data_IF_484419482004
#
_entry.id   IF_484419482004
#
_cell.length_a   1.000
_cell.length_b   1.000
_cell.length_c   1.000
_cell.angle_alpha   90.00
_cell.angle_beta   90.00
_cell.angle_gamma   90.00
#
_symmetry.space_group_name_H-M   'P 1'
#
loop_
_entity.id
_entity.type
_entity.pdbx_description
1 polymer ?
#
# COMPACT_ATOMS: atom_id res chain seq x y z
N UNK A 1 12.75 3.89 -10.35
CA UNK A 1 12.57 3.89 -8.71
C UNK A 1 12.52 2.58 -8.69
N UNK A 2 13.43 2.41 -7.50
CA UNK A 2 14.18 1.06 -7.04
C UNK A 2 13.25 0.74 -6.01
N UNK A 3 13.32 -0.68 -6.32
CA UNK A 3 12.51 -1.55 -6.28
C UNK A 3 12.78 -1.92 -4.63
N UNK A 4 12.14 -2.48 -3.55
CA UNK A 4 12.53 -2.99 -2.47
C UNK A 4 13.18 -4.49 -2.65
N UNK A 5 14.41 -4.79 -2.47
CA UNK A 5 14.52 -5.51 -2.61
C UNK A 5 15.11 -6.61 -1.56
N UNK A 6 15.27 -7.87 -1.71
CA UNK A 6 14.95 -8.64 -0.06
C UNK A 6 16.67 -8.49 0.76
N UNK A 7 17.49 -8.26 0.16
CA UNK A 7 18.39 -7.73 1.04
C UNK A 7 19.07 -6.04 1.09
N UNK A 8 17.50 -5.45 0.88
CA UNK A 8 17.81 -3.81 1.88
C UNK A 8 17.71 -3.89 2.66
N UNK A 9 18.68 -3.66 3.57
CA UNK A 9 19.15 -3.46 5.23
C UNK A 9 19.01 -1.69 5.36
N UNK A 10 17.91 -1.63 6.65
CA UNK A 10 17.94 0.06 6.85
C UNK A 10 17.67 0.14 8.28
N UNK A 11 18.72 1.17 9.03
CA UNK A 11 19.55 1.44 10.28
C UNK A 11 18.07 2.58 9.93
N UNK A 12 16.98 2.90 11.13
CA UNK A 12 16.18 4.14 11.04
C UNK A 12 16.84 5.21 12.13
N UNK A 13 17.60 4.42 13.14
CA UNK A 13 18.39 5.19 14.63
C UNK A 13 18.85 4.74 15.06
N UNK A 14 20.14 5.36 15.06
CA UNK A 14 21.50 4.79 15.75
C UNK A 14 21.10 5.85 17.22
N UNK A 15 21.37 5.29 18.07
CA UNK A 15 21.27 5.75 19.70
C UNK A 15 22.58 5.49 20.03
N UNK A 16 23.46 6.03 20.06
CA UNK A 16 25.11 5.83 21.00
C UNK A 16 25.17 6.61 22.67
N UNK A 17 25.18 5.69 23.14
CA UNK A 17 25.70 6.25 25.47
C UNK A 17 26.87 6.23 25.16
N UNK A 18 27.97 6.82 25.75
CA UNK A 18 29.70 7.19 25.69
C UNK A 18 29.64 6.55 27.58
N UNK A 19 30.19 5.90 27.34
CA UNK A 19 30.80 5.46 29.03
C UNK A 19 31.99 6.20 29.07
N UNK A 20 32.36 7.30 29.43
CA UNK A 20 33.93 7.61 29.87
C UNK A 20 34.25 8.90 28.42
N UNK A 21 33.43 9.22 26.97
CA UNK A 21 34.23 9.90 26.17
C UNK A 21 33.11 11.46 26.58
N UNK A 22 34.54 12.37 26.92
CA UNK A 22 33.94 13.59 27.23
C UNK A 22 33.70 14.46 25.98
N UNK A 23 32.68 14.88 26.39
CA UNK A 23 32.19 15.95 25.64
C UNK A 23 31.54 15.47 23.97
N UNK A 24 30.42 16.15 23.57
CA UNK A 24 29.40 16.00 22.84
C UNK A 24 30.42 15.80 21.27
N UNK A 25 31.58 16.26 21.21
CA UNK A 25 32.18 16.82 19.68
C UNK A 25 32.80 14.97 19.63
N UNK A 26 32.77 14.87 20.70
CA UNK A 26 33.50 13.23 20.41
C UNK A 26 32.54 11.93 20.61
N UNK A 27 31.41 11.95 20.76
CA UNK A 27 30.50 10.69 20.85
C UNK A 27 29.28 11.17 18.99
N UNK A 28 29.71 12.43 18.40
CA UNK A 28 29.49 13.00 17.10
C UNK A 28 30.35 12.49 16.33
N UNK A 29 31.54 12.25 16.32
CA UNK A 29 32.95 11.88 15.68
C UNK A 29 32.48 9.97 15.41
N UNK A 30 32.54 9.48 16.97
CA UNK A 30 32.01 8.24 16.94
C UNK A 30 30.97 7.47 15.85
N UNK A 31 29.95 8.43 16.10
CA UNK A 31 28.47 8.31 15.56
C UNK A 31 28.38 8.35 14.08
N UNK A 32 29.42 9.07 13.86
CA UNK A 32 29.71 9.61 12.27
C UNK A 32 30.35 7.86 11.47
N UNK A 33 31.35 7.91 11.99
CA UNK A 33 32.42 6.88 12.08
C UNK A 33 31.82 5.41 12.40
N UNK A 34 30.99 5.30 13.06
CA UNK A 34 30.31 3.99 12.83
C UNK A 34 29.32 3.85 12.29
N UNK A 35 28.55 4.91 11.62
CA UNK A 35 26.96 5.23 10.28
C UNK A 35 28.13 4.79 9.04
N UNK A 36 29.27 5.35 8.97
CA UNK A 36 30.09 4.99 7.72
C UNK A 36 30.15 3.43 7.87
N UNK A 37 31.15 2.70 9.21
CA UNK A 37 31.16 1.49 8.70
C UNK A 37 30.27 0.55 8.61
N UNK A 38 28.75 0.84 9.29
CA UNK A 38 28.04 -0.16 9.29
C UNK A 38 27.07 -0.05 7.67
N UNK A 39 28.10 0.91 6.58
CA UNK A 39 27.30 0.79 5.09
C UNK A 39 28.04 -0.10 4.60
N UNK A 40 29.31 -0.55 4.96
CA UNK A 40 30.42 -1.59 4.50
C UNK A 40 30.37 -2.99 5.16
N UNK A 41 29.10 -2.90 6.23
CA UNK A 41 29.27 -4.54 6.76
C UNK A 41 28.69 -5.55 6.69
N UNK A 42 29.03 -6.60 6.80
CA UNK A 42 28.24 -7.63 5.89
C UNK A 42 27.17 -8.53 6.81
N UNK A 43 26.27 -7.51 6.62
CA UNK A 43 24.80 -7.81 7.71
C UNK A 43 24.37 -9.33 7.33
N UNK A 44 23.33 -10.17 8.34
CA UNK A 44 23.11 -11.46 8.42
C UNK A 44 22.02 -11.55 6.90
N UNK A 45 22.25 -12.29 6.54
CA UNK A 45 21.61 -12.96 5.79
C UNK A 45 20.12 -13.22 6.31
N UNK A 46 18.89 -13.28 5.63
CA UNK A 46 17.88 -14.12 5.79
C UNK A 46 17.29 -14.74 4.81
N UNK A 47 17.03 -16.02 4.81
CA UNK A 47 16.87 -16.58 3.76
C UNK A 47 15.39 -16.55 2.63
N UNK A 48 15.77 -16.39 0.95
CA UNK A 48 14.77 -16.20 0.37
C UNK A 48 14.38 -15.28 0.41
N UNK A 49 12.77 -14.89 -0.01
CA UNK A 49 12.26 -13.49 0.01
C UNK A 49 11.79 -13.00 1.70
N UNK A 50 12.07 -13.66 2.56
CA UNK A 50 11.61 -13.31 4.00
C UNK A 50 12.22 -11.64 4.68
N UNK A 51 11.25 -11.25 5.14
CA UNK A 51 11.49 -9.92 5.94
C UNK A 51 11.63 -9.68 7.00
N UNK A 52 12.45 -9.28 8.19
CA UNK A 52 12.47 -9.30 9.39
C UNK A 52 12.86 -7.94 9.31
N UNK A 53 11.81 -7.63 10.01
CA UNK A 53 11.42 -6.48 11.51
C UNK A 53 12.05 -6.18 12.61
N UNK A 54 13.85 -5.89 12.78
CA UNK A 54 13.74 -5.58 14.45
C UNK A 54 14.08 -4.44 15.27
N UNK A 55 13.25 -4.57 15.82
CA UNK A 55 12.30 -3.37 16.88
C UNK A 55 13.41 -2.62 17.75
N UNK A 56 14.71 -3.36 18.25
CA UNK A 56 15.78 -2.61 18.50
C UNK A 56 16.73 -4.29 18.02
N UNK A 57 18.21 -2.97 18.35
CA UNK A 57 19.59 -4.07 18.47
C UNK A 57 20.42 -3.28 19.53
N UNK A 58 20.42 -3.88 20.57
CA UNK A 58 21.99 -3.57 21.33
C UNK A 58 22.95 -3.81 21.47
N UNK A 59 23.92 -3.34 20.96
CA UNK A 59 25.58 -4.25 21.08
C UNK A 59 26.19 -2.77 22.36
N UNK A 60 27.38 -3.24 22.95
CA UNK A 60 28.12 -2.58 24.21
C UNK A 60 29.48 -3.05 23.89
N UNK A 61 30.28 -2.51 23.52
CA UNK A 61 31.73 -2.92 23.42
C UNK A 61 32.87 -1.41 22.90
N UNK A 62 33.91 -1.24 23.15
CA UNK A 62 34.87 0.03 22.27
C UNK A 62 34.40 0.20 20.81
N UNK A 63 34.83 1.49 20.80
CA UNK A 63 34.09 2.13 19.58
C UNK A 63 34.35 1.19 18.15
N UNK A 64 35.74 0.85 18.43
CA UNK A 64 36.40 0.17 17.06
C UNK A 64 35.51 -0.85 16.82
N UNK A 65 35.08 -2.00 17.64
CA UNK A 65 33.99 -2.91 17.71
C UNK A 65 32.35 -3.12 17.74
N UNK A 66 31.89 -1.53 17.96
CA UNK A 66 30.68 -1.71 17.54
C UNK A 66 30.06 -2.36 16.54
N UNK A 67 30.48 -2.06 15.35
CA UNK A 67 29.56 -2.33 14.18
C UNK A 67 29.86 -4.04 14.23
N UNK A 68 30.59 -4.81 14.46
CA UNK A 68 31.13 -5.90 14.96
C UNK A 68 29.86 -6.43 15.65
N UNK A 69 29.55 -6.16 17.36
CA UNK A 69 29.10 -6.46 18.00
C UNK A 69 27.54 -6.09 17.78
N UNK A 70 27.09 -4.93 17.13
CA UNK A 70 25.83 -5.03 16.39
C UNK A 70 25.88 -5.68 15.33
N UNK A 71 26.37 -6.30 14.17
CA UNK A 71 26.29 -7.30 13.17
C UNK A 71 25.92 -9.18 14.25
N UNK A 72 26.82 -9.34 15.18
CA UNK A 72 26.57 -10.42 16.11
C UNK A 72 25.30 -10.11 16.86
N UNK A 73 25.10 -9.35 17.37
CA UNK A 73 23.80 -8.47 17.85
C UNK A 73 22.47 -8.92 16.89
N UNK A 74 22.52 -8.57 16.15
CA UNK A 74 21.30 -8.41 14.88
C UNK A 74 21.30 -9.76 14.50
N UNK A 75 22.59 -10.93 14.14
CA UNK A 75 22.37 -11.93 14.13
C UNK A 75 21.66 -13.34 15.40
N UNK A 76 21.93 -12.72 16.11
CA UNK A 76 21.73 -13.42 17.28
C UNK A 76 19.70 -13.19 17.39
N UNK A 77 19.32 -11.81 17.12
CA UNK A 77 18.18 -11.25 16.85
C UNK A 77 16.79 -11.65 16.09
N UNK A 78 18.07 -12.16 14.64
CA UNK A 78 17.50 -12.63 13.20
C UNK A 78 17.01 -14.00 13.89
N UNK A 79 17.52 -14.92 14.61
CA UNK A 79 17.29 -16.13 15.13
C UNK A 79 16.32 -16.02 16.58
N UNK A 80 16.30 -15.33 16.64
CA UNK A 80 15.36 -15.58 18.04
C UNK A 80 13.78 -15.36 17.78
N UNK A 81 13.52 -16.16 18.55
CA UNK A 81 11.56 -16.56 18.38
C UNK A 81 10.75 -15.42 19.18
N UNK A 82 11.84 -14.03 19.73
CA UNK A 82 11.19 -13.08 20.24
C UNK A 82 10.45 -12.25 19.49
N UNK A 83 8.59 -12.22 19.38
CA UNK A 83 7.55 -11.78 18.95
C UNK A 83 7.70 -10.44 18.69
N UNK A 84 8.09 -9.79 20.37
CA UNK A 84 7.85 -8.44 20.59
C UNK A 84 9.12 -7.70 20.45
N UNK A 85 10.03 -8.27 19.90
CA UNK A 85 11.17 -7.81 19.27
C UNK A 85 11.40 -7.97 17.54
N UNK A 86 11.11 -9.07 17.13
CA UNK A 86 11.16 -9.25 16.16
C UNK A 86 9.95 -9.72 15.31
N UNK A 87 9.72 -9.22 14.15
CA UNK A 87 8.48 -9.47 13.05
C UNK A 87 8.91 -10.22 12.09
N UNK A 88 8.55 -11.11 11.55
CA UNK A 88 8.76 -12.30 10.54
C UNK A 88 8.00 -12.00 9.33
N UNK A 89 8.18 -11.82 8.20
CA UNK A 89 7.16 -11.72 7.02
C UNK A 89 8.04 -12.95 5.90
N UNK A 90 7.26 -13.84 5.63
CA UNK A 90 7.42 -14.86 4.62
C UNK A 90 7.92 -13.99 3.43
N UNK A 91 7.34 -13.34 2.52
CA UNK A 91 7.84 -12.32 1.44
C UNK A 91 6.98 -11.18 1.90
N UNK A 92 7.63 -10.20 0.76
CA UNK A 92 7.34 -9.07 0.35
C UNK A 92 5.92 -8.27 0.79
N UNK A 93 4.97 -9.37 -0.25
CA UNK A 93 3.71 -9.20 -0.42
C UNK A 93 2.59 -9.10 0.74
N UNK A 94 3.35 -10.02 1.74
CA UNK A 94 3.22 -10.03 3.14
C UNK A 94 3.23 -8.90 4.11
N UNK A 95 4.42 -8.94 4.07
CA UNK A 95 4.48 -7.27 4.42
C UNK A 95 3.85 -6.36 4.10
N UNK A 96 3.75 -6.08 2.54
CA UNK A 96 2.83 -4.84 2.33
C UNK A 96 1.40 -4.99 3.03
N UNK A 97 0.67 -6.45 2.53
CA UNK A 97 -0.42 -6.57 3.35
C UNK A 97 -0.26 -6.24 4.86
N UNK A 98 0.21 -6.65 5.53
CA UNK A 98 -0.06 -6.04 6.73
C UNK A 98 -0.06 -4.27 7.07
N UNK A 99 1.02 -4.03 6.14
CA UNK A 99 1.08 -1.99 6.20
C UNK A 99 -0.36 -1.69 5.65
N UNK A 100 -0.92 -2.25 4.63
CA UNK A 100 -2.34 -2.09 4.11
C UNK A 100 -3.05 -1.85 5.00
N UNK A 101 -3.17 -2.90 5.75
CA UNK A 101 -4.24 -3.04 7.08
C UNK A 101 -3.76 -1.83 8.25
N UNK A 102 -2.76 -1.61 9.05
CA UNK A 102 -2.14 -0.81 9.79
C UNK A 102 -2.67 0.43 9.22
N UNK A 103 -2.72 0.74 7.97
CA UNK A 103 -2.83 2.15 7.09
C UNK A 103 -4.80 2.70 7.45
N UNK A 104 -5.14 1.58 6.94
CA UNK A 104 -6.68 1.43 6.70
C UNK A 104 -7.19 1.79 8.37
N UNK A 105 -6.70 0.94 9.24
CA UNK A 105 -6.90 1.34 10.73
C UNK A 105 -6.88 2.39 11.47
N UNK A 106 -5.61 2.98 10.66
CA UNK A 106 -5.24 4.38 11.48
C UNK A 106 -3.60 3.92 12.33
N UNK A 107 -3.39 2.35 12.21
CA UNK A 107 -2.60 2.19 13.41
C UNK A 107 -1.27 2.19 12.94
N UNK A 108 -0.82 2.52 11.64
CA UNK A 108 0.71 2.52 11.25
C UNK A 108 1.27 3.89 11.45
N UNK A 109 1.10 4.55 12.22
CA UNK A 109 1.94 5.59 13.03
C UNK A 109 2.52 4.75 14.11
N UNK A 110 1.85 4.48 14.99
CA UNK A 110 2.26 3.52 16.32
C UNK A 110 3.41 1.99 16.03
N UNK A 111 2.86 1.55 14.95
CA UNK A 111 3.41 0.53 14.39
C UNK A 111 4.59 -0.33 14.03
N UNK A 112 4.82 1.26 13.12
CA UNK A 112 5.79 1.18 12.08
C UNK A 112 6.74 2.77 12.07
N UNK A 113 7.67 2.13 11.51
CA UNK A 113 9.00 3.35 11.86
C UNK A 113 9.76 3.67 10.70
N UNK A 114 9.45 2.67 9.40
CA UNK A 114 10.01 2.97 8.62
C UNK A 114 9.94 4.30 8.06
N UNK A 115 10.98 4.99 7.76
CA UNK A 115 11.24 6.35 7.50
C UNK A 115 10.23 6.57 5.76
N UNK A 116 10.80 5.49 5.03
CA UNK A 116 10.60 5.48 3.34
C UNK A 116 8.93 5.39 3.40
N UNK A 117 7.98 4.70 4.55
CA UNK A 117 6.87 5.00 4.33
C UNK A 117 6.33 5.83 5.49
N UNK A 118 7.15 6.83 6.01
CA UNK A 118 6.81 7.98 6.72
C UNK A 118 5.67 9.04 6.23
N UNK A 119 5.95 8.99 4.62
CA UNK A 119 4.98 9.95 4.27
C UNK A 119 3.58 9.52 3.55
N UNK A 120 3.32 8.22 3.80
CA UNK A 120 2.03 7.43 3.92
C UNK A 120 1.22 7.89 4.79
N UNK A 121 1.73 8.03 6.36
CA UNK A 121 1.19 7.64 7.84
C UNK A 121 0.80 9.46 7.56
N UNK A 122 0.69 10.28 7.06
CA UNK A 122 -0.04 11.88 6.91
C UNK A 122 -1.15 11.37 6.16
N UNK A 123 -1.56 10.55 4.69
CA UNK A 123 -2.39 11.02 3.65
C UNK A 123 -3.77 10.10 4.52
N UNK A 124 -5.06 10.73 3.84
CA UNK A 124 -5.82 9.82 4.25
C UNK A 124 -5.46 8.67 3.49
N UNK A 125 -6.64 7.70 4.27
CA UNK A 125 -6.06 5.59 4.00
C UNK A 125 -6.43 6.02 2.92
N UNK A 126 -7.54 6.14 1.93
CA UNK A 126 -7.67 6.00 0.66
C UNK A 126 -6.53 6.42 -0.19
N UNK A 127 -5.89 7.64 0.23
CA UNK A 127 -4.94 7.86 -0.93
C UNK A 127 -3.58 6.82 -0.56
N UNK A 128 -3.54 6.99 0.80
CA UNK A 128 -2.15 6.01 1.35
C UNK A 128 -2.08 4.51 0.97
N UNK A 129 -3.59 4.06 0.49
CA UNK A 129 -3.50 2.81 -0.03
C UNK A 129 -3.19 2.73 -2.00
N UNK A 130 -3.97 3.76 -2.30
CA UNK A 130 -3.43 3.97 -3.52
C UNK A 130 -2.07 3.89 -3.83
N UNK A 131 -1.59 4.85 -3.28
CA UNK A 131 -0.02 5.14 -3.47
C UNK A 131 1.08 3.73 -3.39
N UNK A 132 0.64 3.52 -2.08
CA UNK A 132 1.54 1.68 -1.69
C UNK A 132 1.01 0.79 -3.05
N UNK A 133 -0.04 1.07 -3.42
CA UNK A 133 -0.27 0.02 -4.45
C UNK A 133 0.39 0.12 -5.81
N UNK A 134 0.37 1.69 -6.07
CA UNK A 134 1.06 2.41 -7.34
C UNK A 134 2.72 2.01 -6.98
N UNK A 135 3.07 1.99 -6.41
CA UNK A 135 4.39 1.78 -6.30
C UNK A 135 4.61 0.25 -5.76
N UNK A 136 3.56 -1.04 -6.46
CA UNK A 136 3.77 -2.00 -6.11
C UNK A 136 2.59 -2.69 -7.29
N UNK A 137 2.32 -1.99 -8.53
CA UNK A 137 1.45 -2.96 -9.62
C UNK A 137 1.39 -3.93 -10.06
N UNK A 138 3.44 -4.61 -9.78
CA UNK A 138 3.46 -5.74 -10.35
C UNK A 138 2.91 -6.82 -9.60
N UNK A 139 2.95 -6.54 -8.12
CA UNK A 139 2.86 -7.56 -7.06
C UNK A 139 0.86 -7.40 -6.42
N UNK A 140 0.17 -6.69 -7.21
CA UNK A 140 -1.43 -6.69 -6.82
C UNK A 140 -1.80 -7.59 -6.60
N UNK A 141 -1.50 -8.96 -7.52
CA UNK A 141 -2.46 -10.25 -7.90
C UNK A 141 -2.00 -10.82 -6.24
N UNK A 142 -0.52 -10.79 -6.00
CA UNK A 142 -0.21 -11.70 -4.39
C UNK A 142 -0.42 -11.19 -3.83
N UNK A 143 -0.62 -9.52 -3.56
CA UNK A 143 -0.69 -9.00 -2.36
C UNK A 143 -2.64 -8.79 -2.06
N UNK A 144 -3.32 -8.98 -3.00
CA UNK A 144 -5.19 -9.17 -3.08
C UNK A 144 -5.10 -10.28 -2.37
N UNK A 145 -4.36 -11.70 -3.28
CA UNK A 145 -4.39 -13.07 -2.45
C UNK A 145 -3.93 -13.02 -1.48
N UNK A 146 -3.14 -12.44 -0.26
CA UNK A 146 -2.36 -12.39 0.60
C UNK A 146 -3.54 -11.78 1.71
N UNK A 147 -3.77 -10.62 1.29
CA UNK A 147 -5.39 -9.73 2.17
C UNK A 147 -6.62 -10.87 2.54
N UNK A 148 -6.85 -11.77 0.75
CA UNK A 148 -7.83 -12.55 1.11
C UNK A 148 -7.91 -13.79 2.11
N UNK A 149 -6.24 -13.98 2.14
CA UNK A 149 -6.06 -15.00 2.91
C UNK A 149 -5.94 -14.67 4.90
N UNK A 150 -5.95 -13.20 4.94
CA UNK A 150 -5.83 -12.84 5.79
C UNK A 150 -7.50 -12.64 6.21
N UNK A 151 -8.29 -12.42 5.74
CA UNK A 151 -9.86 -12.41 5.80
C UNK A 151 -9.52 -10.60 6.10
N UNK A 152 -8.80 -9.52 5.04
CA UNK A 152 -8.87 -8.01 5.36
C UNK A 152 -8.85 -7.66 3.70
N UNK A 153 -9.16 -8.32 2.49
CA UNK A 153 -9.47 -7.67 1.48
C UNK A 153 -10.59 -6.54 1.32
N UNK A 154 -11.46 -7.33 1.80
CA UNK A 154 -13.18 -6.02 1.68
C UNK A 154 -12.82 -4.93 2.21
N UNK A 155 -11.65 -4.85 3.73
CA UNK A 155 -11.36 -4.00 4.73
C UNK A 155 -10.75 -2.98 3.76
N UNK A 156 -9.59 -3.34 3.17
CA UNK A 156 -8.65 -2.47 2.72
C UNK A 156 -8.80 -1.82 0.77
N UNK A 157 -9.86 -2.74 0.12
CA UNK A 157 -10.56 -2.48 -0.93
C UNK A 157 -11.46 -1.62 -0.91
N UNK A 158 -12.36 -1.63 -0.42
CA UNK A 158 -13.74 -0.48 -0.13
C UNK A 158 -12.99 0.71 0.99
N UNK A 159 -11.67 0.66 1.45
CA UNK A 159 -11.73 1.99 1.95
C UNK A 159 -10.56 2.76 0.14
N UNK A 160 -10.49 2.25 -0.98
CA UNK A 160 -10.82 2.96 -1.80
C UNK A 160 -11.76 4.22 -2.20
N UNK A 161 -11.14 5.56 -2.64
CA UNK A 161 -12.53 6.26 -2.94
C UNK A 161 -12.63 5.64 -4.81
N UNK A 162 -13.46 6.23 -5.18
CA UNK A 162 -14.06 6.07 -6.94
C UNK A 162 -12.40 6.44 -7.42
N UNK A 163 -12.22 7.53 -7.21
CA UNK A 163 -10.94 8.38 -7.90
C UNK A 163 -9.29 7.82 -7.76
N UNK A 164 -9.56 7.22 -6.41
CA UNK A 164 -8.12 6.67 -6.20
C UNK A 164 -8.06 5.18 -6.80
N UNK A 165 -9.50 4.42 -7.42
CA UNK A 165 -9.56 3.54 -7.51
C UNK A 165 -9.45 3.67 -9.34
N UNK A 166 -10.03 4.06 -9.98
CA UNK A 166 -9.77 5.01 -11.28
C UNK A 166 -8.19 5.11 -11.94
N UNK A 167 -7.78 5.85 -10.89
CA UNK A 167 -6.45 6.52 -11.13
C UNK A 167 -5.55 4.91 -10.81
N UNK A 168 -5.69 4.38 -10.16
CA UNK A 168 -4.80 2.96 -10.03
C UNK A 168 -5.23 1.93 -11.03
N UNK A 169 -6.39 1.83 -11.65
CA UNK A 169 -7.21 0.95 -12.70
C UNK A 169 -6.43 1.65 -14.38
N UNK A 170 -6.34 2.61 -14.33
CA UNK A 170 -5.49 3.42 -15.56
C UNK A 170 -3.93 3.00 -15.14
N UNK A 171 -3.15 3.00 -14.37
CA UNK A 171 -1.99 3.04 -13.90
C UNK A 171 -1.46 1.40 -14.44
N UNK A 172 -2.38 0.67 -13.50
CA UNK A 172 -2.71 -0.98 -13.93
C UNK A 172 -2.51 -1.22 -15.20
N UNK A 173 -3.72 -0.57 -16.23
CA UNK A 173 -3.92 -0.45 -17.49
C UNK A 173 -2.76 -0.47 -18.42
N UNK A 174 -1.94 0.66 -18.43
CA UNK A 174 -0.60 1.38 -19.07
C UNK A 174 0.18 0.33 -18.71
N UNK A 175 0.57 0.02 -17.41
CA UNK A 175 1.38 -0.80 -16.89
C UNK A 175 1.25 -2.07 -18.31
N UNK A 176 -0.03 -3.23 -17.90
CA UNK A 176 -0.21 -4.09 -18.61
C UNK A 176 -0.54 -3.87 -19.87
N UNK A 177 -0.09 -2.43 -20.72
CA UNK A 177 -0.59 -2.59 -22.43
C UNK A 177 -2.00 -3.08 -22.76
N UNK A 178 -3.07 -3.26 -22.04
CA UNK A 178 -4.76 -3.17 -22.37
C UNK A 178 -4.90 -2.18 -22.75
N UNK A 179 -5.80 -1.69 -23.88
CA UNK A 179 -6.71 -0.75 -23.40
C UNK A 179 -8.05 -1.10 -22.46
N UNK A 180 -7.87 0.14 -21.63
CA UNK A 180 -9.45 0.19 -20.60
C UNK A 180 -10.55 -0.10 -21.29
N UNK A 181 -11.32 -0.75 -21.21
CA UNK A 181 -13.01 -0.15 -22.16
C UNK A 181 -13.46 0.45 -21.35
N UNK A 182 -14.18 1.36 -21.94
CA UNK A 182 -14.92 2.79 -21.37
C UNK A 182 -15.94 1.32 -20.56
N UNK A 183 -16.84 2.37 -19.45
CA UNK A 183 -17.57 1.55 -18.26
C UNK A 183 -19.11 0.93 -19.50
N UNK A 184 -19.38 1.96 -19.90
CA UNK A 184 -20.50 1.30 -21.27
C UNK A 184 -20.53 0.61 -22.12
N UNK A 185 -19.40 0.94 -22.28
CA UNK A 185 -19.02 -0.82 -23.76
C UNK A 185 -19.02 -2.07 -22.56
N UNK A 186 -18.59 -2.16 -21.56
CA UNK A 186 -18.75 -3.55 -20.31
C UNK A 186 -20.61 -3.46 -20.31
N UNK A 187 -21.09 -2.33 -19.71
CA UNK A 187 -22.58 -2.91 -19.54
C UNK A 187 -23.23 -3.31 -21.17
N UNK A 188 -23.27 -2.75 -22.11
CA UNK A 188 -23.60 -3.14 -22.92
C UNK A 188 -23.28 -4.36 -23.07
N UNK A 189 -22.37 -5.04 -23.24
CA UNK A 189 -21.64 -6.64 -23.77
C UNK A 189 -22.81 -7.09 -22.40
N UNK A 190 -22.64 -6.75 -21.02
CA UNK A 190 -23.58 -7.17 -20.02
C UNK A 190 -24.43 -7.59 -19.98
N UNK A 191 -25.36 -6.41 -21.15
CA UNK A 191 -26.96 -6.74 -21.46
C UNK A 191 -27.45 -7.76 -22.73
N UNK A 192 -26.06 -7.96 -23.42
CA UNK A 192 -26.34 -8.70 -25.01
C UNK A 192 -26.86 -10.16 -24.25
N UNK A 193 -27.65 -10.58 -24.76
CA UNK A 193 -28.48 -11.74 -24.17
C UNK A 193 -27.04 -13.40 -24.43
N UNK A 194 -26.33 -13.83 -23.31
CA UNK A 194 -25.58 -14.65 -22.84
C UNK A 194 -25.47 -15.87 -23.81
N UNK A 195 -24.41 -16.16 -24.79
CA UNK A 195 -23.53 -17.79 -25.08
C UNK A 195 -23.53 -18.30 -24.05
N UNK A 196 -23.94 -19.26 -23.66
CA UNK A 196 -23.08 -19.69 -22.13
C UNK A 196 -21.84 -19.91 -21.73
N UNK A 197 -21.40 -19.02 -20.15
CA UNK A 197 -19.74 -18.43 -20.39
C UNK A 197 -19.72 -20.27 -20.48
N UNK A 198 -18.14 -19.92 -20.82
CA UNK A 198 -17.76 -21.29 -21.27
C UNK A 198 -17.26 -22.09 -19.65
N UNK A 199 -17.99 -23.53 -19.25
CA UNK A 199 -17.45 -24.21 -17.57
C UNK A 199 -16.32 -24.09 -17.48
N UNK A 200 -15.25 -24.06 -18.03
CA UNK A 200 -13.62 -23.96 -17.77
C UNK A 200 -13.58 -22.61 -17.52
N UNK A 201 -14.32 -21.47 -17.34
CA UNK A 201 -13.90 -20.18 -16.60
C UNK A 201 -14.43 -20.38 -15.41
N UNK A 202 -15.51 -20.94 -15.36
CA UNK A 202 -16.37 -21.01 -13.90
C UNK A 202 -15.54 -21.87 -13.07
N UNK A 203 -15.19 -22.68 -13.81
CA UNK A 203 -14.67 -23.85 -12.56
C UNK A 203 -12.91 -23.56 -11.99
N UNK A 204 -12.50 -22.40 -12.83
CA UNK A 204 -10.65 -22.16 -12.55
C UNK A 204 -11.36 -21.02 -11.77
N UNK A 205 -12.48 -20.10 -12.06
CA UNK A 205 -12.72 -18.71 -10.85
C UNK A 205 -13.16 -19.14 -9.60
N UNK A 206 -13.52 -20.33 -9.38
CA UNK A 206 -14.53 -20.41 -7.99
C UNK A 206 -13.54 -20.22 -6.43
N UNK A 207 -12.20 -20.44 -6.81
CA UNK A 207 -11.70 -19.63 -5.40
C UNK A 207 -11.34 -18.28 -5.54
N UNK A 208 -11.04 -17.68 -6.63
CA UNK A 208 -10.87 -16.03 -6.82
C UNK A 208 -11.72 -15.54 -6.61
N UNK A 209 -13.29 -16.03 -6.83
CA UNK A 209 -14.94 -15.27 -6.81
C UNK A 209 -14.89 -15.68 -4.81
N UNK A 210 -14.97 -16.80 -4.38
CA UNK A 210 -14.95 -16.56 -3.14
C UNK A 210 -14.20 -15.74 -2.42
N UNK A 211 -12.87 -15.21 -2.72
CA UNK A 211 -12.22 -14.40 -2.02
C UNK A 211 -12.36 -13.03 -2.45
N UNK A 212 -13.27 -12.53 -3.61
CA UNK A 212 -13.31 -11.23 -4.03
C UNK A 212 -14.90 -10.81 -4.09
N UNK A 213 -15.65 -11.86 -3.30
CA UNK A 213 -17.06 -11.52 -3.25
C UNK A 213 -17.57 -10.77 -2.09
N UNK A 214 -17.16 -10.86 -1.02
CA UNK A 214 -17.62 -9.63 -0.47
C UNK A 214 -16.84 -7.66 -0.33
N UNK A 215 -15.92 -7.39 -1.11
CA UNK A 215 -15.61 -6.96 -1.82
C UNK A 215 -16.21 -6.40 -2.79
N UNK A 216 -16.83 -6.80 -3.25
CA UNK A 216 -17.26 -6.47 -5.03
C UNK A 216 -18.56 -6.82 -5.15
N UNK A 217 -19.47 -7.34 -4.32
CA UNK A 217 -21.00 -7.64 -4.36
C UNK A 217 -21.68 -6.63 -4.28
N UNK A 218 -21.56 -5.42 -3.65
CA UNK A 218 -22.31 -4.56 -3.20
C UNK A 218 -22.34 -2.93 -4.57
N UNK A 219 -20.84 -3.44 -5.40
CA UNK A 219 -20.68 -2.26 -6.35
C UNK A 219 -21.17 -2.03 -7.64
N UNK A 220 -21.43 -0.94 -7.74
CA UNK A 220 -22.17 -1.40 -9.30
C UNK A 220 -21.11 -1.33 -10.23
N UNK A 221 -21.66 -1.71 -11.88
CA UNK A 221 -20.43 -1.32 -12.83
C UNK A 221 -19.83 -0.98 -13.21
N UNK A 222 -20.38 0.69 -12.90
CA UNK A 222 -19.74 1.97 -12.95
C UNK A 222 -18.53 1.98 -12.26
N UNK A 223 -18.36 1.27 -10.73
CA UNK A 223 -17.94 1.38 -10.07
C UNK A 223 -16.28 1.05 -10.03
N UNK A 224 -15.34 1.58 -10.25
CA UNK A 224 -14.13 1.72 -10.64
C UNK A 224 -12.79 0.77 -9.59
N UNK A 225 -13.32 0.02 -8.74
CA UNK A 225 -12.88 -0.81 -7.25
C UNK A 225 -13.60 -2.69 -7.78
N UNK A 226 -14.64 -2.14 -8.58
CA UNK A 226 -15.27 -3.43 -9.62
C UNK A 226 -14.17 -3.96 -10.62
N UNK A 227 -14.15 -2.70 -11.16
CA UNK A 227 -13.57 -2.72 -12.66
C UNK A 227 -11.64 -3.08 -11.95
N UNK A 228 -11.33 -2.58 -11.39
CA UNK A 228 -10.39 -2.83 -11.12
C UNK A 228 -10.11 -4.70 -10.54
N UNK A 229 -10.61 -4.91 -9.60
CA UNK A 229 -11.19 -6.63 -9.26
C UNK A 229 -11.27 -7.54 -9.89
N UNK A 230 -11.94 -7.12 -11.13
CA UNK A 230 -12.66 -7.45 -12.79
C UNK A 230 -11.43 -7.83 -13.55
N UNK A 231 -10.49 -6.85 -13.62
CA UNK A 231 -9.03 -6.47 -14.66
C UNK A 231 -8.47 -7.27 -13.71
N UNK A 232 -7.82 -7.46 -12.13
CA UNK A 232 -7.41 -8.49 -11.91
C UNK A 232 -7.39 -9.49 -11.95
N UNK A 233 -8.67 -10.22 -11.85
CA UNK A 233 -9.39 -11.39 -12.08
C UNK A 233 -8.84 -12.35 -13.24
N UNK A 234 -8.96 -11.04 -14.39
CA UNK A 234 -8.91 -11.77 -15.90
C UNK A 234 -7.78 -11.71 -16.60
N UNK A 235 -6.55 -10.78 -15.23
CA UNK A 235 -4.78 -11.16 -15.55
C UNK A 235 -5.04 -12.78 -15.22
N UNK A 236 -5.31 -13.32 -14.09
CA UNK A 236 -5.05 -14.57 -13.69
C UNK A 236 -5.46 -15.81 -14.50
N UNK A 237 -7.19 -15.62 -15.33
CA UNK A 237 -7.25 -16.68 -15.20
C UNK A 237 -7.32 -16.71 -16.75
N UNK A 238 -7.38 -15.45 -17.76
CA UNK A 238 -7.46 -15.59 -19.01
C UNK A 238 -6.99 -14.14 -19.76
N UNK A 239 -5.81 -13.99 -19.41
CA UNK A 239 -4.70 -12.67 -19.76
C UNK A 239 -4.62 -12.50 -21.20
N UNK A 240 -4.76 -13.60 -21.91
CA UNK A 240 -5.24 -13.37 -23.50
C UNK A 240 -6.40 -12.87 -23.87
N UNK A 241 -6.91 -13.16 -23.27
CA UNK A 241 -8.69 -12.81 -23.83
C UNK A 241 -8.31 -11.35 -22.73
N UNK A 242 -7.91 -10.57 -22.05
CA UNK A 242 -8.08 -9.82 -21.56
C UNK A 242 -7.57 -8.80 -22.26
N UNK A 243 -6.52 -8.98 -23.18
CA UNK A 243 -5.75 -8.41 -24.53
C UNK A 243 -6.34 -8.38 -25.70
N UNK A 244 -7.64 -9.09 -26.18
CA UNK A 244 -7.49 -9.09 -27.21
C UNK A 244 -9.34 -8.31 -27.27
N UNK A 245 -9.81 -8.81 -25.82
CA UNK A 245 -11.51 -8.64 -25.45
C UNK A 245 -11.47 -8.22 -24.57
N UNK A 246 -11.43 -7.20 -23.98
CA UNK A 246 -11.46 -6.69 -22.30
C UNK A 246 -12.84 -6.59 -21.90
N UNK A 247 -13.51 -5.86 -22.96
CA UNK A 247 -15.20 -5.46 -22.55
C UNK A 247 -15.94 -6.71 -22.28
N UNK A 248 -15.82 -7.46 -23.20
CA UNK A 248 -16.32 -9.12 -22.78
C UNK A 248 -16.16 -9.90 -22.20
N UNK A 249 -14.44 -9.95 -21.71
CA UNK A 249 -14.31 -10.40 -20.51
C UNK A 249 -15.22 -10.10 -19.22
N UNK A 250 -14.46 -8.95 -19.06
CA UNK A 250 -15.09 -8.10 -18.10
C UNK A 250 -16.29 -8.09 -17.25
N UNK A 251 -17.18 -7.83 -18.87
CA UNK A 251 -19.02 -8.50 -18.60
C UNK A 251 -18.81 -9.90 -18.06
N UNK A 252 -18.14 -10.78 -19.01
CA UNK A 252 -18.78 -12.26 -17.88
C UNK A 252 -18.19 -12.54 -17.21
N UNK A 253 -17.37 -11.68 -16.22
CA UNK A 253 -16.57 -11.92 -14.81
C UNK A 253 -17.96 -11.19 -14.12
N UNK A 254 -18.28 -10.18 -14.85
CA UNK A 254 -19.37 -9.16 -13.94
C UNK A 254 -20.64 -10.34 -13.61
N UNK A 255 -20.72 -10.65 -15.02
CA UNK A 255 -22.27 -12.02 -14.75
C UNK A 255 -21.57 -13.30 -13.64
N UNK A 256 -20.80 -13.36 -13.97
CA UNK A 256 -20.62 -14.73 -13.21
C UNK A 256 -20.32 -14.21 -10.94
N UNK A 257 -20.09 -12.63 -10.97
CA UNK A 257 -20.72 -12.12 -9.98
C UNK A 257 -21.89 -12.12 -9.30
N UNK A 258 -23.06 -11.73 -9.70
CA UNK A 258 -24.00 -12.01 -9.69
C UNK A 258 -24.16 -10.05 -9.46
N UNK A 259 -23.35 -9.43 -10.39
CA UNK A 259 -23.40 -7.81 -9.89
C UNK A 259 -24.95 -7.31 -10.61
N UNK A 260 -25.75 -6.94 -10.11
CA UNK A 260 -27.36 -6.70 -10.52
C UNK A 260 -26.58 -5.58 -11.39
N UNK A 261 -27.64 -4.91 -12.32
CA UNK A 261 -27.61 -3.98 -12.97
C UNK A 261 -28.37 -3.16 -11.80
N UNK A 262 -28.13 -2.04 -11.33
CA UNK A 262 -28.36 -1.03 -11.27
C UNK A 262 -28.41 0.16 -12.23
N UNK A 263 -29.78 0.23 -13.02
CA UNK A 263 -29.97 0.89 -14.29
C UNK A 263 -29.74 2.29 -13.25
N UNK A 264 -28.33 3.12 -13.97
CA UNK A 264 -28.37 4.16 -13.80
C UNK A 264 -29.83 5.29 -13.73
N UNK A 265 -30.18 5.86 -12.73
CA UNK A 265 -31.13 6.47 -12.52
C UNK A 265 -31.59 7.54 -14.19
N UNK A 266 -32.49 7.41 -14.59
CA UNK A 266 -32.03 8.18 -15.77
C UNK A 266 -32.25 9.66 -15.37
N UNK A 267 -31.22 10.99 -15.92
CA UNK A 267 -31.33 11.71 -15.62
C UNK A 267 -32.71 12.67 -16.14
N UNK A 268 -33.48 13.42 -15.25
CA UNK A 268 -34.68 13.83 -15.80
C UNK A 268 -34.46 14.98 -16.95
N UNK A 269 -35.00 14.68 -18.40
CA UNK A 269 -34.55 15.03 -19.21
C UNK A 269 -35.67 16.55 -18.67
N UNK A 270 -35.17 17.31 -18.67
CA UNK A 270 -35.70 18.28 -18.46
C UNK A 270 -36.65 18.92 -20.00
N UNK A 271 -37.95 18.89 -19.92
CA UNK A 271 -38.62 19.17 -21.51
C UNK A 271 -37.47 20.63 -22.32
N UNK A 272 -36.78 20.48 -23.15
CA UNK A 272 -36.33 21.89 -23.80
C UNK A 272 -37.77 22.46 -24.35
N UNK A 273 -38.02 23.53 -23.59
CA UNK A 273 -39.04 24.69 -24.40
C UNK A 273 -37.86 24.96 -25.03
N UNK A 274 -38.75 25.17 -26.35
CA UNK A 274 -38.62 25.22 -27.74
C UNK A 274 -38.91 27.12 -27.71
N UNK A 275 -38.02 27.90 -26.93
CA UNK A 275 -38.19 29.56 -26.93
C UNK A 275 -37.41 29.71 -28.64
N UNK A 276 -38.89 29.66 -29.57
CA UNK A 276 -38.35 30.48 -30.74
C UNK A 276 -38.35 32.20 -31.00
N UNK A 277 -37.48 32.61 -30.55
CA UNK A 277 -37.46 34.02 -31.04
C UNK A 277 -36.14 34.66 -31.84
N UNK A 278 -36.75 35.24 -32.91
CA UNK A 278 -36.09 35.65 -34.09
C UNK A 278 -35.03 36.68 -33.31
N UNK A 279 -34.00 37.15 -33.71
CA UNK A 279 -33.34 38.68 -33.58
C UNK A 279 -33.48 39.48 -34.57
N UNK A 280 -33.48 40.65 -34.84
CA UNK A 280 -34.10 41.96 -35.53
C UNK A 280 -32.90 42.76 -35.51
N UNK A 281 -31.90 43.21 -35.49
CA UNK A 281 -30.92 44.52 -35.46
C UNK A 281 -31.54 45.52 -35.63
N UNK A 282 -31.35 46.57 -34.17
CA UNK A 282 -30.15 47.08 -33.79
C UNK A 282 -30.89 49.07 -34.41
N UNK A 283 -30.13 50.05 -34.46
CA UNK A 283 -29.16 50.47 -33.56
C UNK A 283 -29.64 51.66 -32.54
N UNK A 284 -28.72 51.87 -31.69
CA UNK A 284 -28.09 53.31 -31.29
C UNK A 284 -26.90 53.62 -29.85
N UNK A 285 -25.83 53.80 -29.88
CA UNK A 285 -25.00 54.77 -29.69
C UNK A 285 -25.14 54.92 -28.23
N UNK A 286 -24.20 54.99 -27.35
CA UNK A 286 -23.37 55.48 -26.62
C UNK A 286 -22.27 55.09 -26.02
N UNK A 287 -20.96 55.34 -26.13
CA UNK A 287 -19.87 56.26 -25.74
C UNK A 287 -19.47 56.42 -24.11
N UNK A 288 -18.42 55.92 -24.13
CA UNK A 288 -17.34 56.18 -22.79
C UNK A 288 -16.83 54.84 -22.45
N UNK A 289 -15.20 54.59 -22.67
CA UNK A 289 -14.16 55.23 -21.64
C UNK A 289 -14.39 55.00 -19.92
N UNK A 290 -13.24 53.97 -19.63
CA UNK A 290 -12.47 54.64 -19.02
C UNK A 290 -11.03 53.21 -18.80
N UNK A 291 -9.83 53.16 -19.41
CA UNK A 291 -9.16 52.44 -18.82
C UNK A 291 -8.44 52.76 -17.31
N UNK A 292 -7.89 51.74 -16.50
CA UNK A 292 -6.79 51.96 -15.50
C UNK A 292 -6.67 50.54 -14.76
N UNK A 293 -5.42 49.93 -15.24
CA UNK A 293 -4.84 49.74 -14.15
C UNK A 293 -3.39 50.50 -13.95
N UNK A 294 -2.44 50.38 -12.76
CA UNK A 294 -2.34 49.28 -11.87
C UNK A 294 -1.69 49.66 -10.50
N UNK A 295 -1.21 49.12 -9.59
CA UNK A 295 0.30 49.49 -8.53
C UNK A 295 -0.63 49.75 -6.92
N UNK A 296 0.03 49.36 -6.15
CA UNK A 296 1.98 48.90 -5.50
C UNK A 296 1.79 48.60 -4.25
N UNK A 297 2.64 47.95 -4.31
CA UNK A 297 3.57 47.64 -2.53
C UNK A 297 3.17 47.43 -1.23
N UNK A 298 3.56 46.82 -0.61
CA UNK A 298 4.31 46.55 1.07
C UNK A 298 4.29 47.69 1.44
N UNK A 299 5.25 47.96 2.51
CA UNK A 299 6.35 46.73 3.58
C UNK A 299 6.28 46.86 4.89
N UNK A 300 7.44 46.05 5.78
CA UNK A 300 8.22 46.22 6.98
C UNK A 300 7.20 44.70 8.18
N UNK A 301 7.83 44.23 8.77
CA UNK A 301 9.40 44.01 9.36
C UNK A 301 9.21 44.36 10.68
N UNK A 302 10.14 43.74 11.56
CA UNK A 302 10.50 43.26 12.87
C UNK A 302 9.99 42.46 13.63
N UNK A 303 10.44 41.31 14.40
CA UNK A 303 11.78 40.91 15.21
C UNK A 303 12.00 41.85 16.81
N UNK A 304 11.35 41.21 17.69
CA UNK A 304 12.26 40.72 19.03
C UNK A 304 12.30 40.10 19.64
N UNK A 305 12.86 38.74 20.32
CA UNK A 305 13.43 38.88 21.72
C UNK A 305 12.82 38.09 22.60
N UNK A 306 13.25 36.74 22.70
CA UNK A 306 13.90 36.72 24.69
C UNK A 306 13.31 36.09 25.59
N UNK A 307 13.78 35.02 26.05
CA UNK A 307 13.61 33.86 27.25
C UNK A 307 12.56 33.41 28.30
N UNK A 308 12.24 32.29 28.24
CA UNK A 308 12.11 31.80 29.62
C UNK A 308 11.88 30.21 29.71
N UNK A 309 13.13 29.32 30.63
CA UNK A 309 13.14 28.03 30.63
C UNK A 309 11.91 27.66 31.61
N UNK A 310 10.84 26.97 31.47
CA UNK A 310 10.61 25.79 32.53
C UNK A 310 9.72 24.56 31.63
N UNK A 311 10.89 23.35 31.96
CA UNK A 311 10.42 21.99 32.67
C UNK A 311 8.68 21.70 31.97
N UNK A 312 9.57 20.23 31.32
CA UNK A 312 8.71 18.97 31.91
C UNK A 312 7.17 18.99 30.89
N UNK A 313 7.33 17.70 29.44
CA UNK A 313 6.31 17.38 29.48
C UNK A 313 6.02 16.14 28.44
N UNK A 314 6.08 14.99 29.56
CA UNK A 314 6.05 13.53 29.54
C UNK A 314 4.93 12.98 28.19
N UNK A 315 4.89 12.97 27.41
CA UNK A 315 4.56 12.47 26.29
C UNK A 315 4.41 10.53 26.84
N UNK A 316 4.09 10.26 27.51
CA UNK A 316 3.67 8.89 27.64
C UNK A 316 2.99 8.42 26.51
N UNK A 317 3.96 7.98 25.48
CA UNK A 317 2.47 7.06 24.42
C UNK A 317 2.66 5.56 25.19
N UNK A 318 1.65 5.27 25.62
CA UNK A 318 1.25 3.93 26.73
C UNK A 318 2.30 3.23 25.69
N UNK A 319 2.57 1.55 25.84
CA UNK A 319 3.09 0.77 24.82
C UNK A 319 2.11 -0.10 24.66
N UNK A 320 1.43 0.22 23.31
CA UNK A 320 0.45 -1.01 23.13
C UNK A 320 0.87 -2.24 22.47
N UNK A 321 1.19 -3.40 23.16
CA UNK A 321 1.32 -4.63 22.79
C UNK A 321 0.74 -5.12 21.38
N UNK A 322 1.13 -5.42 20.23
CA UNK A 322 0.36 -6.14 19.77
C UNK A 322 0.13 -7.79 19.88
N UNK A 323 -0.87 -8.06 20.20
CA UNK A 323 -1.37 -9.72 20.26
C UNK A 323 -0.86 -10.79 19.42
N UNK A 324 0.29 -11.13 19.50
CA UNK A 324 0.91 -12.41 18.58
C UNK A 324 -0.16 -13.01 17.75
N UNK A 325 -1.76 -12.92 17.95
CA UNK A 325 -3.04 -13.74 17.55
C UNK A 325 -3.38 -13.10 16.24
N UNK A 326 -3.25 -11.98 16.20
CA UNK A 326 -3.13 -10.83 14.90
C UNK A 326 -2.78 -11.26 13.82
N UNK A 327 -1.73 -11.92 13.73
CA UNK A 327 -0.42 -12.16 12.77
C UNK A 327 0.06 -13.57 12.78
N UNK A 328 -0.30 -14.55 13.55
CA UNK A 328 0.04 -15.62 13.60
C UNK A 328 -0.18 -16.50 12.21
N UNK A 329 0.74 -16.77 11.41
CA UNK A 329 0.63 -17.77 10.35
C UNK A 329 0.15 -19.00 11.29
N UNK A 330 -0.86 -19.81 10.38
CA UNK A 330 -1.00 -21.10 10.72
C UNK A 330 0.24 -22.42 11.10
N UNK A 331 0.67 -22.61 12.23
CA UNK A 331 2.11 -23.21 12.45
C UNK A 331 1.33 -24.43 11.37
N UNK A 332 2.56 -24.40 10.20
CA UNK A 332 2.74 -25.84 9.64
C UNK A 332 3.49 -26.85 10.41
N UNK A 333 3.00 -27.90 11.15
CA UNK A 333 3.96 -29.05 12.11
C UNK A 333 4.96 -29.40 10.81
N UNK A 334 6.36 -29.11 10.93
CA UNK A 334 7.58 -30.15 10.53
C UNK A 334 7.97 -31.41 11.48
N UNK A 335 6.95 -31.99 11.43
CA UNK A 335 7.11 -33.47 11.83
C UNK A 335 8.70 -33.95 10.97
N UNK A 336 9.48 -34.09 11.97
CA UNK A 336 10.61 -34.67 12.11
C UNK A 336 10.27 -35.79 12.74
N UNK A 337 10.10 -36.57 12.93
CA UNK A 337 10.64 -37.91 13.33
C UNK A 337 11.71 -38.54 12.78
N UNK A 338 12.50 -38.58 13.78
CA UNK A 338 14.10 -39.52 13.74
C UNK A 338 13.99 -40.05 14.99
N UNK A 339 13.63 -41.56 14.76
CA UNK A 339 13.78 -42.32 15.53
C UNK A 339 15.34 -42.99 15.37
N UNK A 340 15.65 -43.48 16.46
CA UNK A 340 17.17 -43.87 16.91
C UNK A 340 17.04 -45.81 16.63
N UNK A 341 17.42 -46.23 15.83
CA UNK A 341 18.38 -47.58 16.37
C UNK A 341 19.12 -47.82 14.45
N UNK A 342 19.55 -48.87 14.81
CA UNK A 342 21.17 -49.53 15.72
C UNK A 342 22.16 -49.53 15.21
N UNK A 343 23.33 -49.38 16.07
CA UNK A 343 24.43 -50.12 15.12
C UNK A 343 25.00 -50.50 16.48
N UNK A 344 24.93 -52.06 16.29
CA UNK A 344 25.35 -53.61 17.49
C UNK A 344 25.42 -54.76 16.51
N UNK A 345 26.39 -55.05 15.97
CA UNK A 345 27.32 -56.68 15.91
C UNK A 345 27.13 -56.88 14.52
N UNK A 346 27.77 -56.96 13.21
CA UNK A 346 28.67 -58.11 13.03
C UNK A 346 29.52 -57.71 11.79
#
# INVERSE_FOLDING_TARGET
MNGLQPDSIAIHRLRIHGGGVSGAVGLERISHELRRELDFVSWPKVSGESWVLIRQVRARGPAGRLADELTRATATEVQSGDAENVVRFASLAELLAALLVDLVRGQAIGRWYWRRWAHLFRLPASAAVEQLLTEHLSRLPSLCARLAKLRRLSEVWLTLDQAAAERLLQAFARRSGFVLPAARSVEREHLKPTQKTPPLLLQSTAPLYQQWQDAVRSLPLSDARLQLALVLIGQQIAPLMLLQAPATLLARLAEAFGVMHTPAAQRPTLPSVAARGTPTAAPAAARAAVSATPAASGPDANDHAAAALHTAVEGVAHPYTPHPKDYAPAASPIAADVSPAALAES
#
